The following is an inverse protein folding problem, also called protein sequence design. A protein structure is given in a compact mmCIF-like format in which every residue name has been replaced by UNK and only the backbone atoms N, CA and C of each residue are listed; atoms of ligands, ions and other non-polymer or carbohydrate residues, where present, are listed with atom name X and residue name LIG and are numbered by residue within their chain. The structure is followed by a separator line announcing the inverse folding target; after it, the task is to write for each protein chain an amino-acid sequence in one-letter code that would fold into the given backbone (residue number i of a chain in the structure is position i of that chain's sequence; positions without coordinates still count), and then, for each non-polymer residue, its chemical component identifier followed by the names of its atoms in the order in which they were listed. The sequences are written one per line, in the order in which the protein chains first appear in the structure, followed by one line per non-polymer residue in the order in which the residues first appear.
data_IF_407378346527
#
_entry.id   IF_407378346527
#
_cell.length_a   1.000
_cell.length_b   1.000
_cell.length_c   1.000
_cell.angle_alpha   90.00
_cell.angle_beta   90.00
_cell.angle_gamma   90.00
#
_symmetry.space_group_name_H-M   'P 1'
#
loop_
_entity.id
_entity.type
_entity.pdbx_description
1 polymer ?
#
# COMPACT_ATOMS: atom_id res chain seq x y z
N UNK A 1 10.78 -4.58 -14.30
CA UNK A 1 9.83 -4.42 -13.58
C UNK A 1 10.34 -4.47 -12.46
N UNK A 2 10.24 -3.57 -11.45
CA UNK A 2 10.24 -3.67 -9.93
C UNK A 2 9.47 -4.49 -9.28
N UNK A 3 9.92 -5.25 -7.96
CA UNK A 3 9.41 -5.90 -7.25
C UNK A 3 9.68 -5.91 -5.93
N UNK A 4 9.10 -5.51 -5.23
CA UNK A 4 9.54 -5.33 -3.56
C UNK A 4 8.57 -6.23 -2.28
N UNK A 5 9.22 -6.88 -1.96
CA UNK A 5 8.31 -7.57 -1.09
C UNK A 5 8.84 -7.63 0.26
N UNK A 6 8.25 -7.23 1.17
CA UNK A 6 8.81 -6.99 2.67
C UNK A 6 7.58 -7.21 4.01
N UNK A 7 7.74 -7.32 4.98
CA UNK A 7 7.15 -7.87 6.12
C UNK A 7 7.66 -7.00 6.89
N UNK A 8 6.66 -6.51 8.26
CA UNK A 8 6.40 -6.31 9.54
C UNK A 8 5.03 -6.66 10.55
N UNK A 9 6.16 -6.88 11.93
CA UNK A 9 5.12 -7.51 12.88
C UNK A 9 4.85 -6.23 13.42
N UNK A 10 3.49 -6.19 13.56
CA UNK A 10 3.08 -4.65 14.68
C UNK A 10 2.07 -5.41 15.78
N UNK A 11 2.27 -5.01 16.88
CA UNK A 11 1.36 -5.25 18.28
C UNK A 11 0.55 -4.44 18.01
N UNK A 12 -0.74 -5.02 17.05
CA UNK A 12 -1.85 -4.67 17.47
C UNK A 12 -2.44 -5.32 16.64
N UNK A 13 -3.73 -5.62 17.51
CA UNK A 13 -5.15 -7.23 16.28
C UNK A 13 -5.09 -6.78 14.91
N UNK A 14 -5.47 -8.23 14.30
CA UNK A 14 -5.41 -7.90 12.94
C UNK A 14 -6.29 -7.15 12.02
N UNK A 15 -7.29 -7.27 13.04
CA UNK A 15 -8.38 -6.25 12.64
C UNK A 15 -8.27 -4.47 12.39
N UNK A 16 -7.51 -4.16 13.10
CA UNK A 16 -6.78 -3.08 13.48
C UNK A 16 -5.81 -2.57 12.09
N UNK A 17 -5.01 -3.26 12.62
CA UNK A 17 -4.16 -3.01 11.27
C UNK A 17 -4.48 -3.14 9.79
N UNK A 18 -5.78 -3.85 9.80
CA UNK A 18 -6.62 -4.41 8.16
C UNK A 18 -7.06 -2.94 8.13
N UNK A 19 -7.82 -2.73 8.87
CA UNK A 19 -8.69 -1.67 9.05
C UNK A 19 -7.95 -0.12 8.42
N UNK A 20 -6.60 -0.31 9.30
CA UNK A 20 -5.82 1.18 8.37
C UNK A 20 -5.17 1.07 7.30
N UNK A 21 -4.83 -0.25 6.93
CA UNK A 21 -4.52 -0.29 5.43
C UNK A 21 -5.51 -0.28 4.09
N UNK A 22 -7.37 -0.29 5.04
CA UNK A 22 -8.42 0.41 3.97
C UNK A 22 -8.60 1.49 3.59
N UNK A 23 -7.70 2.82 4.82
CA UNK A 23 -8.01 3.82 4.67
C UNK A 23 -6.70 4.76 3.60
N UNK A 24 -7.03 4.40 2.67
CA UNK A 24 -5.75 4.86 1.23
C UNK A 24 -4.88 6.15 1.35
N UNK A 25 -6.15 7.49 1.72
CA UNK A 25 -5.76 8.71 2.22
C UNK A 25 -4.94 8.95 2.83
N UNK A 26 -4.60 7.72 3.89
CA UNK A 26 -3.84 8.05 5.13
C UNK A 26 -2.54 7.55 4.62
N UNK A 27 -2.09 6.52 3.45
CA UNK A 27 -0.81 5.95 2.96
C UNK A 27 0.47 7.05 2.90
N UNK A 28 0.35 8.40 2.62
CA UNK A 28 1.03 9.71 2.80
C UNK A 28 2.05 9.81 3.87
N UNK A 29 1.33 9.36 5.17
CA UNK A 29 1.36 9.85 6.52
C UNK A 29 2.66 9.02 6.94
N UNK A 30 2.82 7.45 6.26
CA UNK A 30 3.58 6.73 6.61
C UNK A 30 4.62 6.01 5.21
N UNK A 31 3.62 5.93 4.30
CA UNK A 31 4.63 6.07 2.67
C UNK A 31 5.44 6.88 2.15
N UNK A 32 6.43 6.99 2.22
CA UNK A 32 7.14 8.01 1.71
C UNK A 32 7.63 8.04 0.51
N UNK A 33 7.34 7.51 -0.41
CA UNK A 33 6.92 7.98 -1.75
C UNK A 33 5.19 8.58 -2.77
N UNK A 34 4.44 8.38 -1.27
CA UNK A 34 2.75 8.44 -1.76
C UNK A 34 3.63 10.17 -1.41
N UNK A 35 2.60 11.13 -2.25
CA UNK A 35 2.65 12.39 -1.45
C UNK A 35 0.64 12.58 -1.52
N UNK A 36 0.16 12.47 -2.34
CA UNK A 36 -1.72 11.74 -2.10
C UNK A 36 -2.24 10.67 -2.85
N UNK A 37 -3.14 10.62 -1.67
CA UNK A 37 -3.94 9.70 -2.38
C UNK A 37 -5.82 10.39 -2.16
N UNK A 38 -6.45 10.64 -3.31
CA UNK A 38 -7.81 10.58 -3.30
C UNK A 38 -8.89 9.39 -3.92
N UNK A 39 -9.27 9.26 -2.65
CA UNK A 39 -10.20 7.68 -2.78
C UNK A 39 -11.38 8.40 -4.14
N UNK A 40 -11.98 7.96 -5.05
CA UNK A 40 -13.31 8.47 -5.48
C UNK A 40 -14.20 7.45 -5.00
N UNK A 41 -13.59 6.68 -5.42
CA UNK A 41 -15.05 5.61 -4.67
C UNK A 41 -14.88 4.50 -3.64
N UNK A 42 -15.79 3.50 -3.70
CA UNK A 42 -15.04 2.49 -2.60
C UNK A 42 -14.29 1.62 -2.95
N UNK A 43 -13.80 1.37 -4.30
CA UNK A 43 -12.62 0.47 -5.40
C UNK A 43 -11.92 1.58 -5.86
N UNK A 44 -12.05 2.68 -6.18
CA UNK A 44 -11.00 3.49 -7.14
C UNK A 44 -10.25 4.97 -6.48
N UNK A 45 -9.09 4.81 -6.64
CA UNK A 45 -8.06 6.09 -6.04
C UNK A 45 -7.26 6.34 -6.80
N UNK A 46 -7.09 7.68 -6.93
CA UNK A 46 -6.36 8.57 -7.60
C UNK A 46 -5.05 8.82 -6.60
N UNK A 47 -3.67 8.62 -7.39
CA UNK A 47 -2.48 8.51 -6.39
C UNK A 47 -1.96 9.46 -7.12
N UNK A 48 -1.07 10.34 -6.37
CA UNK A 48 0.26 11.53 -6.82
C UNK A 48 1.26 10.29 -5.91
N UNK A 49 2.16 10.29 -6.35
CA UNK A 49 3.68 9.57 -6.17
C UNK A 49 4.57 10.41 -6.15
N UNK A 50 5.79 10.41 -5.43
CA UNK A 50 7.12 11.18 -5.76
C UNK A 50 8.40 10.02 -6.05
N UNK A 51 8.92 9.71 -6.67
CA UNK A 51 10.20 8.47 -6.81
C UNK A 51 11.07 8.94 -7.19
N UNK A 52 12.51 9.11 -6.67
CA UNK A 52 13.30 9.65 -7.51
C UNK A 52 13.59 11.02 -7.67
N UNK A 53 12.68 12.20 -7.04
CA UNK A 53 12.51 13.20 -7.68
C UNK A 53 11.67 13.75 -8.66
N UNK A 54 10.82 12.30 -9.62
CA UNK A 54 9.70 12.75 -10.48
C UNK A 54 8.46 12.40 -9.71
N UNK A 55 7.46 12.98 -10.07
CA UNK A 55 6.19 12.94 -9.69
C UNK A 55 5.12 12.32 -10.81
N UNK A 56 4.69 11.50 -10.32
CA UNK A 56 3.71 10.17 -11.44
C UNK A 56 2.55 10.84 -10.68
N UNK A 57 1.32 10.41 -11.46
CA UNK A 57 -0.16 10.12 -11.35
C UNK A 57 -0.62 8.95 -11.75
N UNK A 58 -1.31 8.52 -11.26
CA UNK A 58 -2.55 6.97 -12.10
C UNK A 58 -3.39 6.77 -10.94
N UNK A 59 -4.43 6.28 -11.37
CA UNK A 59 -5.46 5.67 -10.93
C UNK A 59 -5.38 4.35 -11.01
N UNK A 60 -5.92 3.78 -9.30
CA UNK A 60 -5.95 2.34 -9.64
C UNK A 60 -7.18 1.44 -8.91
N UNK A 61 -7.41 1.01 -9.40
CA UNK A 61 -8.80 -0.11 -8.77
C UNK A 61 -8.40 -1.23 -7.56
N UNK A 62 -9.35 -1.21 -6.51
CA UNK A 62 -9.04 -2.62 -5.73
C UNK A 62 -9.46 -3.62 -6.47
N UNK A 63 -8.68 -4.54 -6.68
CA UNK A 63 -8.74 -5.84 -7.50
C UNK A 63 -9.71 -7.14 -6.57
N UNK A 64 -8.90 -6.60 -5.24
CA UNK A 64 -9.21 -7.86 -4.36
C UNK A 64 -9.52 -7.47 -3.07
N UNK A 65 -10.69 -7.42 -2.37
CA UNK A 65 -10.04 -7.16 -0.60
C UNK A 65 -11.40 -8.23 0.02
N UNK A 66 -10.28 -8.49 1.18
CA UNK A 66 -11.22 -9.37 1.85
C UNK A 66 -10.82 -9.22 3.19
N UNK A 67 -11.75 -8.74 4.55
CA UNK A 67 -11.66 -8.26 5.66
C UNK A 67 -10.39 -9.03 6.23
N UNK A 68 -9.66 -8.70 6.92
CA UNK A 68 -8.51 -9.37 7.98
C UNK A 68 -7.68 -10.01 7.28
N UNK A 69 -7.82 -10.39 5.60
CA UNK A 69 -6.78 -11.11 5.10
C UNK A 69 -5.60 -10.47 4.16
N UNK A 70 -6.67 -9.84 3.34
CA UNK A 70 -5.46 -9.18 2.28
C UNK A 70 -6.82 -7.62 1.16
N UNK A 71 -6.23 -7.05 0.89
CA UNK A 71 -6.27 -5.63 0.34
C UNK A 71 -4.98 -5.70 -1.32
N UNK A 72 -5.66 -5.61 -2.52
CA UNK A 72 -4.84 -6.31 -3.66
C UNK A 72 -5.97 -4.90 -4.68
N UNK A 73 -4.66 -4.48 -5.59
CA UNK A 73 -5.39 -2.77 -6.23
C UNK A 73 -3.87 -2.88 -7.58
N UNK A 74 -4.69 -2.49 -8.11
CA UNK A 74 -3.66 -2.31 -9.63
C UNK A 74 -3.70 -1.18 -10.61
N UNK A 75 -3.20 -0.68 -11.19
CA UNK A 75 -3.65 0.50 -12.22
C UNK A 75 -4.30 0.47 -13.02
N UNK A 76 -5.08 1.41 -13.43
CA UNK A 76 -6.26 1.02 -14.00
C UNK A 76 -6.43 1.10 -15.23
N UNK A 77 -5.22 0.95 -15.95
CA UNK A 77 -4.17 1.33 -17.29
C UNK A 77 -3.31 0.08 -17.73
N UNK A 78 -3.23 -0.53 -15.92
CA UNK A 78 -1.89 -1.69 -16.41
C UNK A 78 -0.63 -1.05 -16.30
N UNK A 79 -0.85 -0.18 -16.42
CA UNK A 79 0.50 1.06 -16.53
C UNK A 79 0.86 1.22 -14.97
N UNK A 80 2.33 1.46 -14.41
CA UNK A 80 2.32 2.27 -13.22
C UNK A 80 2.55 0.82 -11.95
N UNK A 81 1.93 0.81 -11.28
CA UNK A 81 1.48 0.34 -9.93
C UNK A 81 0.13 -0.82 -9.86
N UNK A 82 1.14 -1.69 -9.15
CA UNK A 82 0.13 -3.17 -8.31
C UNK A 82 0.84 -3.43 -6.95
N UNK A 83 -0.19 -3.66 -6.36
CA UNK A 83 0.30 -3.92 -4.91
C UNK A 83 -0.28 -4.71 -4.26
N UNK A 84 -0.12 -5.57 -2.98
CA UNK A 84 -0.97 -6.64 -2.29
C UNK A 84 -0.17 -6.60 -1.20
N UNK A 85 -1.31 -6.32 -0.17
CA UNK A 85 -0.79 -6.67 1.36
C UNK A 85 -1.47 -7.31 2.05
N UNK A 86 -0.70 -8.40 2.43
CA UNK A 86 -1.73 -9.42 3.12
C UNK A 86 -1.20 -9.47 5.28
N UNK A 87 -2.49 -9.81 5.52
CA UNK A 87 -2.13 -10.26 6.90
C UNK A 87 -2.69 -10.96 7.59
N UNK A 88 -1.70 -11.31 8.45
CA UNK A 88 -1.06 -12.54 9.63
C UNK A 88 -1.32 -12.97 10.75
N UNK A 89 -2.94 -13.15 11.38
CA UNK A 89 -2.42 -13.03 12.57
C UNK A 89 -1.77 -13.69 13.70
N UNK A 90 -0.53 -13.61 14.13
CA UNK A 90 0.20 -13.95 14.99
C UNK A 90 0.06 -14.33 16.33
N UNK A 91 -1.28 -13.79 17.19
CA UNK A 91 -1.82 -13.55 18.53
C UNK A 91 -3.12 -12.35 18.32
N UNK A 92 -3.44 -12.57 19.47
CA UNK A 92 -4.90 -11.72 19.97
C UNK A 92 -4.24 -9.71 19.67
N UNK A 93 -3.19 -9.47 19.87
CA UNK A 93 -2.75 -8.16 19.93
C UNK A 93 -1.60 -7.99 18.58
N UNK A 94 -1.05 -9.11 17.62
CA UNK A 94 -0.34 -9.18 16.92
C UNK A 94 -0.67 -9.31 15.76
N UNK A 95 -0.09 -8.75 14.57
CA UNK A 95 0.02 -9.15 13.53
C UNK A 95 1.11 -8.93 12.40
N UNK A 96 1.50 -9.65 11.35
CA UNK A 96 2.29 -9.91 10.57
C UNK A 96 2.00 -9.44 9.07
N UNK A 97 2.18 -8.25 8.65
CA UNK A 97 1.45 -7.32 7.86
C UNK A 97 2.82 -7.34 6.60
N UNK A 98 2.63 -7.86 5.44
CA UNK A 98 3.19 -8.22 4.28
C UNK A 98 2.86 -7.33 3.18
N UNK A 99 3.78 -7.07 2.45
CA UNK A 99 3.08 -6.17 1.66
C UNK A 99 4.27 -6.52 -0.09
N UNK A 100 3.73 -6.26 -1.27
CA UNK A 100 4.35 -6.43 -2.13
C UNK A 100 3.74 -5.22 -3.33
N UNK A 101 4.83 -4.73 -3.97
CA UNK A 101 4.73 -3.70 -4.48
C UNK A 101 5.03 -4.17 -5.89
N UNK A 102 4.69 -3.88 -6.79
CA UNK A 102 4.96 -4.25 -8.50
C UNK A 102 5.31 -2.99 -9.09
N UNK A 103 6.12 -2.62 -9.41
CA UNK A 103 6.49 -1.11 -10.17
C UNK A 103 6.98 -1.66 -11.54
N UNK A 104 6.01 -0.67 -12.75
CA UNK A 104 6.64 -0.82 -13.97
C UNK A 104 6.79 0.53 -14.66
N UNK A 105 7.94 0.74 -15.50
CA UNK A 105 8.04 1.67 -16.29
C UNK A 105 7.28 2.13 -16.74
N UNK A 106 6.64 3.78 -16.97
CA UNK A 106 5.52 4.25 -18.25
C UNK A 106 5.96 4.26 -19.66
N UNK A 107 7.09 4.72 -19.93
CA UNK A 107 7.77 4.48 -21.21
C UNK A 107 9.26 4.24 -21.31
N UNK A 108 9.71 4.42 -22.02
CA UNK A 108 11.41 3.59 -22.76
C UNK A 108 12.39 4.71 -21.68
N UNK A 109 12.03 6.03 -22.08
CA UNK A 109 13.04 6.69 -21.10
C UNK A 109 12.58 6.57 -19.70
N UNK A 110 11.63 6.66 -19.03
CA UNK A 110 12.26 6.00 -17.33
C UNK A 110 12.71 4.50 -17.09
N UNK A 111 12.56 3.56 -18.32
CA UNK A 111 13.28 2.31 -18.04
C UNK A 111 14.90 2.65 -18.52
N UNK A 112 15.17 3.55 -19.45
CA UNK A 112 16.58 3.83 -19.46
C UNK A 112 17.17 4.34 -18.58
N UNK A 113 16.43 5.33 -18.16
CA UNK A 113 17.04 6.66 -16.98
C UNK A 113 17.24 5.66 -15.56
N UNK A 114 16.89 4.53 -15.31
CA UNK A 114 16.91 3.59 -14.14
C UNK A 114 16.18 4.00 -13.01
N UNK A 115 15.28 5.66 -13.03
CA UNK A 115 14.91 6.41 -11.87
C UNK A 115 13.85 5.70 -10.88
N UNK A 116 13.18 5.26 -11.50
CA UNK A 116 12.00 5.05 -11.21
C UNK A 116 11.79 3.46 -10.40
N UNK A 117 12.43 3.35 -9.48
CA UNK A 117 12.52 2.12 -8.93
C UNK A 117 12.24 2.18 -7.20
N UNK A 118 11.25 1.39 -6.28
CA UNK A 118 11.02 1.51 -5.43
C UNK A 118 12.41 0.30 -4.65
N UNK A 119 12.99 1.20 -3.97
CA UNK A 119 14.15 0.45 -3.17
C UNK A 119 13.52 -0.31 -1.89
N UNK A 120 13.72 -1.32 -2.18
CA UNK A 120 13.86 -2.23 -0.54
C UNK A 120 13.32 -1.65 0.76
N UNK A 121 14.83 -0.81 0.75
CA UNK A 121 15.05 -0.12 2.24
C UNK A 121 14.13 1.16 2.52
N UNK A 122 13.32 1.65 0.99
CA UNK A 122 12.43 2.57 1.65
C UNK A 122 11.42 1.83 1.99
N UNK A 123 10.98 0.88 1.72
CA UNK A 123 9.83 0.11 2.25
C UNK A 123 9.69 -0.29 2.98
N UNK A 124 10.98 -0.88 3.53
CA UNK A 124 11.17 -1.72 4.89
C UNK A 124 11.04 -0.23 5.60
N UNK A 125 11.70 0.83 5.50
CA UNK A 125 11.44 1.73 6.45
C UNK A 125 10.03 2.74 6.60
N UNK A 126 8.96 2.51 5.45
CA UNK A 126 8.11 3.11 5.43
C UNK A 126 7.06 1.95 6.41
N UNK A 127 7.57 0.85 6.42
CA UNK A 127 6.88 -0.19 7.05
C UNK A 127 6.85 -0.10 8.59
N UNK A 128 8.29 0.29 9.06
CA UNK A 128 8.53 0.63 10.53
C UNK A 128 7.52 1.85 10.66
N UNK A 129 7.66 2.75 9.52
CA UNK A 129 6.53 4.45 9.75
C UNK A 129 4.98 3.92 10.19
N UNK A 130 4.89 2.35 9.32
CA UNK A 130 3.60 2.34 9.68
C UNK A 130 3.36 1.30 10.82
N UNK A 131 4.31 0.80 11.19
CA UNK A 131 4.24 0.11 12.70
C UNK A 131 3.98 1.21 13.91
N UNK A 132 5.25 2.53 13.82
CA UNK A 132 5.25 3.49 14.90
C UNK A 132 3.49 4.28 14.65
N UNK A 133 3.62 4.11 13.60
CA UNK A 133 1.92 4.92 13.26
C UNK A 133 1.04 4.45 13.98
N UNK A 134 0.52 3.06 13.94
CA UNK A 134 -0.54 2.32 14.30
C UNK A 134 -0.05 1.91 15.74
N UNK A 135 0.77 1.94 16.35
CA UNK A 135 0.82 1.36 17.68
C UNK A 135 1.06 2.80 18.33
N UNK A 136 1.20 3.43 17.81
CA UNK A 136 0.99 5.04 18.61
C UNK A 136 -0.53 5.77 19.13
N UNK A 137 -1.83 4.50 18.34
CA UNK A 137 -2.83 5.23 18.22
C UNK A 137 -3.34 4.53 19.40
N UNK A 138 -4.65 5.23 19.77
CA UNK A 138 -5.61 4.12 20.12
C UNK A 138 -6.74 3.01 19.61
N UNK A 139 -6.64 3.32 18.32
CA UNK A 139 -7.39 2.68 17.43
C UNK A 139 -7.26 3.25 15.95
N UNK A 140 -7.69 2.25 14.73
CA UNK A 140 -7.52 2.89 13.27
C UNK A 140 -8.06 3.70 12.98
N UNK A 141 -7.82 4.91 12.13
CA UNK A 141 -8.24 5.95 11.66
C UNK A 141 -10.05 5.92 11.18
N UNK A 142 -9.95 4.66 10.43
CA UNK A 142 -11.20 4.27 9.90
C UNK A 142 -11.07 3.05 9.56
N UNK A 143 -12.47 2.69 9.04
CA UNK A 143 -12.47 1.05 8.40
C UNK A 143 -13.45 0.81 6.76
N UNK A 144 -13.18 0.07 6.11
CA UNK A 144 -13.86 -0.27 5.07
C UNK A 144 -13.52 -1.72 5.10
N UNK A 145 -14.92 -2.50 5.15
CA UNK A 145 -14.85 -4.22 5.50
C UNK A 145 -16.00 -4.70 4.44
N UNK A 146 -16.09 -4.29 3.81
CA UNK A 146 -16.46 -4.73 2.46
C UNK A 146 -15.67 -5.55 1.86
N UNK A 147 -16.09 -6.42 0.90
CA UNK A 147 -15.41 -7.68 0.59
C UNK A 147 -15.26 -7.13 -0.98
N UNK A 148 -14.38 -7.37 -1.84
CA UNK A 148 -14.09 -7.59 -3.53
C UNK A 148 -13.83 -8.66 -4.49
N UNK A 149 -14.58 -9.33 -3.90
CA UNK A 149 -13.96 -11.13 -4.61
C UNK A 149 -12.94 -10.99 -5.93
N UNK A 150 -12.16 -11.87 -6.01
CA UNK A 150 -11.31 -11.93 -7.37
C UNK A 150 -11.74 -12.51 -8.34
N UNK A 151 -11.48 -11.34 -9.44
CA UNK A 151 -12.74 -11.98 -10.99
C UNK A 151 -11.71 -12.98 -11.69
#
# INVERSE_FOLDING_TARGET
MSQVIETIDVDVPVDQAYNQWTQFETFPEFLSFVKEITQQDDTHNHWTVNIGGVQREFDTVITEQHPDERVAWQSVDGKGQAGVVTFHKLGPTQTRVAVQLDWQPESLTEKVGEVLQIDDRAIKKDLANFKEFIESRPAETGAWRGDVPRD
#
